data_IF_177716371978
#
_entry.id   IF_177716371978
#
_cell.length_a   1.000
_cell.length_b   1.000
_cell.length_c   1.000
_cell.angle_alpha   90.00
_cell.angle_beta   90.00
_cell.angle_gamma   90.00
#
_symmetry.space_group_name_H-M   'P 1'
#
loop_
_entity.id
_entity.type
_entity.pdbx_description
1 polymer ?
#
# COMPACT_ATOMS: atom_id res chain seq x y z
N UNK A 1 -52.12 4.34 29.45
CA UNK A 1 -52.00 4.03 28.23
C UNK A 1 -50.35 4.93 28.21
N UNK A 2 -48.96 4.43 28.42
CA UNK A 2 -47.82 4.99 28.12
C UNK A 2 -47.37 4.27 27.54
N UNK A 3 -47.21 4.68 25.71
CA UNK A 3 -46.66 3.75 25.01
C UNK A 3 -45.22 3.55 25.22
N UNK A 4 -44.59 1.86 25.23
CA UNK A 4 -43.54 1.36 25.04
C UNK A 4 -42.72 1.69 23.87
N UNK A 5 -42.55 2.79 23.27
CA UNK A 5 -41.96 2.94 21.93
C UNK A 5 -40.59 2.78 22.76
N UNK A 6 -40.04 1.38 23.35
CA UNK A 6 -39.00 0.95 23.23
C UNK A 6 -39.03 -0.41 22.93
N UNK A 7 -38.02 -0.68 21.57
CA UNK A 7 -36.86 -0.76 21.43
C UNK A 7 -36.56 -1.02 20.03
N UNK A 8 -36.32 0.45 19.37
CA UNK A 8 -35.53 0.06 17.74
C UNK A 8 -33.79 0.49 18.64
N UNK A 9 -33.36 -0.39 18.03
CA UNK A 9 -31.77 -0.22 17.61
C UNK A 9 -30.86 -0.63 19.03
N UNK A 10 -31.39 -2.10 18.89
CA UNK A 10 -29.66 -3.66 19.24
C UNK A 10 -28.70 -2.66 18.20
N UNK A 11 -27.83 -2.20 18.19
CA UNK A 11 -26.39 -1.92 17.66
C UNK A 11 -25.87 -2.40 16.84
N UNK A 12 -25.77 -2.27 15.73
CA UNK A 12 -24.97 -2.21 14.84
C UNK A 12 -23.29 -2.41 15.02
N UNK A 13 -23.15 -3.14 16.21
CA UNK A 13 -21.64 -3.71 16.99
C UNK A 13 -21.44 -5.07 16.54
N UNK A 14 -20.66 -4.75 15.40
CA UNK A 14 -19.92 -6.22 14.87
C UNK A 14 -19.26 -5.86 13.56
N UNK A 15 -18.44 -4.59 13.72
CA UNK A 15 -17.61 -3.69 12.48
C UNK A 15 -16.50 -3.08 12.90
N UNK A 16 -15.89 -3.11 14.21
CA UNK A 16 -14.32 -2.51 13.86
C UNK A 16 -13.74 -3.72 12.99
N UNK A 17 -13.75 -3.33 12.06
CA UNK A 17 -12.56 -3.75 10.97
C UNK A 17 -11.79 -3.11 11.28
N UNK A 18 -10.82 -4.41 12.16
CA UNK A 18 -9.27 -3.73 12.45
C UNK A 18 -8.71 -3.38 11.32
N UNK A 19 -8.22 -1.44 11.16
CA UNK A 19 -7.21 -1.08 10.30
C UNK A 19 -6.35 -1.76 10.31
N UNK A 20 -5.80 -2.79 9.25
CA UNK A 20 -4.92 -3.98 9.41
C UNK A 20 -3.73 -2.81 8.99
N UNK A 21 -3.11 -2.00 9.85
CA UNK A 21 -2.12 -1.32 10.05
C UNK A 21 -1.52 -1.82 8.82
N UNK A 22 -0.99 -1.54 7.56
CA UNK A 22 0.88 -2.64 6.93
C UNK A 22 0.37 -2.89 5.90
N UNK A 23 1.86 -3.30 5.24
CA UNK A 23 1.38 -3.27 3.73
C UNK A 23 0.40 -4.27 3.37
N UNK A 24 -0.02 -5.44 3.68
CA UNK A 24 -0.48 -6.53 3.46
C UNK A 24 -1.99 -5.91 3.48
N UNK A 25 -2.93 -5.23 4.24
CA UNK A 25 -3.68 -4.38 4.19
C UNK A 25 -4.05 -3.50 3.19
N UNK A 26 -3.08 -2.46 3.06
CA UNK A 26 -2.93 -1.42 1.89
C UNK A 26 -2.87 -2.09 1.02
N UNK A 27 -2.22 -3.30 0.56
CA UNK A 27 -2.26 -3.75 -0.84
C UNK A 27 -4.06 -4.16 -1.44
N UNK A 28 -4.68 -4.80 -0.12
CA UNK A 28 -5.87 -5.37 -0.43
C UNK A 28 -7.02 -3.99 -0.66
N UNK A 29 -6.73 -2.96 -0.12
CA UNK A 29 -7.23 -1.57 -0.26
C UNK A 29 -7.06 -1.67 -1.67
N UNK A 30 -6.03 -0.92 -1.81
CA UNK A 30 -5.56 -0.96 -3.13
C UNK A 30 -5.80 -1.43 -4.30
N UNK A 31 -6.11 -2.57 -4.54
CA UNK A 31 -6.57 -3.70 -5.36
C UNK A 31 -8.21 -3.82 -5.46
N UNK A 32 -8.93 -3.26 -4.11
CA UNK A 32 -10.20 -2.62 -4.16
C UNK A 32 -10.17 -1.54 -4.85
N UNK A 33 -9.75 -0.84 -4.52
CA UNK A 33 -9.85 0.56 -5.05
C UNK A 33 -9.11 0.13 -6.80
N UNK A 34 -8.86 -0.79 -7.62
CA UNK A 34 -8.59 -0.45 -8.88
C UNK A 34 -6.92 0.18 -8.92
N UNK A 35 -6.29 0.51 -8.08
CA UNK A 35 -4.87 0.72 -8.09
C UNK A 35 -3.86 -0.24 -7.85
N UNK A 36 -3.82 -0.80 -8.56
CA UNK A 36 -2.35 -1.80 -8.34
C UNK A 36 -0.98 -1.38 -8.85
N UNK A 37 -0.30 0.03 -8.60
CA UNK A 37 0.34 0.82 -9.00
C UNK A 37 1.84 -0.05 -7.67
N UNK A 38 2.86 0.17 -8.30
CA UNK A 38 3.96 -0.57 -7.12
C UNK A 38 4.65 0.86 -6.68
N UNK A 39 5.22 0.90 -5.51
CA UNK A 39 6.01 2.25 -4.98
C UNK A 39 7.64 1.85 -5.63
N UNK A 40 7.43 3.26 -6.38
CA UNK A 40 9.13 3.68 -6.79
C UNK A 40 9.85 4.54 -5.62
N UNK A 41 11.03 4.56 -6.02
CA UNK A 41 11.65 5.82 -5.11
C UNK A 41 11.55 7.17 -6.10
N UNK A 42 11.61 7.82 -5.69
CA UNK A 42 11.62 9.00 -6.09
C UNK A 42 12.81 9.70 -6.69
N UNK A 43 13.18 10.01 -7.68
CA UNK A 43 14.26 10.81 -8.07
C UNK A 43 14.66 9.45 -9.50
N UNK A 44 16.48 9.77 -9.51
CA UNK A 44 16.55 8.88 -11.03
C UNK A 44 16.41 7.42 -11.11
N UNK A 45 16.04 6.84 -12.30
CA UNK A 45 16.03 5.46 -12.65
C UNK A 45 14.59 4.32 -11.46
N UNK A 46 13.64 5.48 -10.72
CA UNK A 46 12.37 5.31 -9.93
C UNK A 46 12.89 3.69 -9.67
N UNK A 47 13.64 3.11 -8.82
CA UNK A 47 13.61 1.54 -8.41
C UNK A 47 12.79 1.23 -7.78
N UNK A 48 12.06 0.24 -7.81
CA UNK A 48 10.93 -0.62 -7.36
C UNK A 48 11.71 -1.14 -5.65
N UNK A 49 11.63 -0.77 -4.50
CA UNK A 49 12.38 -1.63 -3.78
C UNK A 49 11.74 -3.06 -3.86
N UNK A 50 12.40 -4.15 -3.43
CA UNK A 50 11.98 -5.99 -3.49
C UNK A 50 11.70 -5.95 -4.24
N UNK A 51 11.92 -5.82 -5.59
CA UNK A 51 11.77 -6.23 -7.20
C UNK A 51 12.65 -6.56 -7.48
N UNK A 52 13.08 -7.62 -8.28
CA UNK A 52 14.70 -7.63 -8.53
C UNK A 52 15.44 -6.69 -9.36
N UNK A 53 16.89 -6.68 -10.11
CA UNK A 53 16.90 -5.49 -11.04
C UNK A 53 16.44 -5.88 -11.97
N UNK A 54 16.21 -7.18 -12.63
CA UNK A 54 15.69 -7.90 -14.44
C UNK A 54 14.32 -7.91 -14.28
N UNK A 55 13.39 -8.02 -13.46
CA UNK A 55 12.30 -7.41 -13.49
C UNK A 55 11.90 -5.91 -13.46
N UNK A 56 12.43 -5.01 -12.53
CA UNK A 56 12.19 -3.72 -12.99
C UNK A 56 11.32 -2.93 -13.68
N UNK A 57 12.11 -3.45 -15.01
CA UNK A 57 11.03 -2.78 -16.41
C UNK A 57 9.89 -3.37 -16.76
N UNK A 58 9.55 -4.64 -16.38
CA UNK A 58 8.30 -5.66 -17.46
C UNK A 58 8.15 -5.06 -15.80
N UNK A 59 8.25 -5.16 -14.36
CA UNK A 59 6.81 -4.30 -13.33
C UNK A 59 6.17 -3.27 -13.54
N UNK A 60 7.47 -2.65 -13.51
CA UNK A 60 7.04 -1.04 -13.89
C UNK A 60 5.96 -0.69 -14.78
N UNK A 61 5.77 -1.43 -16.02
CA UNK A 61 5.24 -1.77 -16.97
C UNK A 61 3.69 -1.78 -16.95
N UNK A 62 3.74 -3.00 -16.04
CA UNK A 62 2.59 -4.38 -15.92
C UNK A 62 1.63 -3.41 -14.86
N UNK A 63 2.63 -2.92 -13.48
CA UNK A 63 1.50 -2.25 -12.67
C UNK A 63 1.10 -1.05 -13.14
N UNK A 64 1.93 -0.08 -12.80
CA UNK A 64 2.16 1.13 -13.36
C UNK A 64 2.79 1.78 -12.37
N UNK A 65 3.90 2.47 -11.91
CA UNK A 65 3.92 3.44 -11.00
C UNK A 65 3.48 4.58 -10.14
N UNK A 66 3.83 4.60 -8.70
CA UNK A 66 3.49 5.83 -8.16
C UNK A 66 4.84 5.85 -7.00
N UNK A 67 4.89 6.98 -6.24
CA UNK A 67 5.64 7.62 -5.47
C UNK A 67 5.15 7.55 -3.69
N UNK A 68 6.39 7.24 -3.34
CA UNK A 68 5.82 7.05 -1.68
C UNK A 68 6.49 8.38 -1.08
N UNK A 69 5.70 9.79 -0.35
CA UNK A 69 6.40 10.46 0.29
C UNK A 69 7.35 10.50 1.23
N UNK A 70 8.59 11.14 1.48
CA UNK A 70 10.07 10.62 1.53
C UNK A 70 11.00 9.42 1.73
N UNK A 71 10.22 9.04 0.37
CA UNK A 71 10.98 7.88 0.15
C UNK A 71 12.07 8.46 -1.59
N UNK A 72 12.35 9.25 -1.40
CA UNK A 72 13.49 9.63 -2.39
C UNK A 72 15.07 9.30 -2.60
N UNK A 73 15.73 10.15 -3.71
CA UNK A 73 16.67 9.94 -3.30
C UNK A 73 18.00 10.49 -2.70
N UNK A 74 17.56 11.63 -1.69
CA UNK A 74 18.36 11.90 -1.11
C UNK A 74 18.04 12.33 0.06
N UNK A 75 18.68 11.63 1.41
CA UNK A 75 18.28 11.19 2.52
C UNK A 75 19.00 11.95 3.25
N UNK A 76 18.68 13.24 4.82
CA UNK A 76 18.98 13.56 5.02
C UNK A 76 20.09 12.67 6.54
N UNK A 77 20.57 12.71 7.82
CA UNK A 77 20.86 11.66 8.77
C UNK A 77 19.89 11.95 9.36
N UNK A 78 19.35 12.22 9.81
CA UNK A 78 18.16 13.11 10.77
C UNK A 78 16.86 12.12 10.36
N UNK A 79 16.25 11.93 9.04
CA UNK A 79 15.17 11.02 8.17
C UNK A 79 15.58 10.00 8.33
N UNK A 80 17.09 9.10 8.03
CA UNK A 80 17.16 8.01 8.15
C UNK A 80 16.49 6.80 8.77
N UNK A 81 15.92 7.21 10.14
CA UNK A 81 14.96 5.93 10.67
C UNK A 81 13.70 6.00 9.56
N UNK A 82 12.90 7.48 9.53
CA UNK A 82 11.74 7.21 8.94
C UNK A 82 11.81 6.54 7.67
N UNK A 83 13.28 6.87 7.08
CA UNK A 83 13.46 6.78 5.48
C UNK A 83 13.65 4.51 5.12
N UNK A 84 14.13 4.26 6.53
CA UNK A 84 14.65 3.26 6.68
C UNK A 84 13.44 2.34 6.79
N UNK A 85 12.18 2.66 7.32
CA UNK A 85 11.04 2.14 7.75
C UNK A 85 9.96 2.45 6.03
N UNK A 86 10.38 3.08 5.74
CA UNK A 86 9.22 3.08 4.28
C UNK A 86 9.78 2.33 3.34
N UNK A 87 11.10 2.55 3.23
CA UNK A 87 11.84 1.85 2.30
C UNK A 87 11.44 0.13 3.06
N UNK A 88 11.42 -0.57 4.03
CA UNK A 88 10.90 -1.75 4.38
C UNK A 88 9.24 -1.94 4.31
N UNK A 89 8.68 -0.66 4.44
CA UNK A 89 7.05 -0.87 3.74
C UNK A 89 7.29 -1.05 2.33
N UNK A 90 7.51 -0.44 1.65
CA UNK A 90 7.75 -0.10 0.00
C UNK A 90 8.29 -1.61 -1.00
N UNK A 91 9.34 -2.70 0.26
CA UNK A 91 9.56 -3.89 -0.31
C UNK A 91 8.87 -4.58 -0.27
N UNK A 92 7.57 -4.63 0.63
CA UNK A 92 7.06 -5.65 1.17
C UNK A 92 5.63 -5.08 0.58
N UNK A 93 5.34 -4.19 0.04
CA UNK A 93 4.26 -3.61 -0.40
C UNK A 93 4.64 -4.27 -1.91
N UNK A 94 5.43 -3.94 -2.70
CA UNK A 94 5.88 -4.23 -4.10
C UNK A 94 6.13 -5.47 -4.10
N UNK A 95 6.34 -6.61 -3.41
CA UNK A 95 6.46 -8.17 -3.77
C UNK A 95 5.04 -8.63 -3.52
N UNK A 96 3.90 -8.18 -2.81
CA UNK A 96 2.95 -8.60 -2.39
C UNK A 96 1.69 -7.82 -3.78
N UNK A 97 1.86 -6.90 -4.14
CA UNK A 97 0.99 -6.20 -5.11
C UNK A 97 1.62 -6.56 -6.54
N UNK A 98 2.69 -7.24 -6.64
CA UNK A 98 3.23 -7.78 -8.01
C UNK A 98 2.00 -9.08 -8.57
N UNK A 99 1.64 -9.93 -7.44
CA UNK A 99 0.77 -10.84 -7.84
C UNK A 99 -0.73 -10.47 -8.35
N UNK A 100 -0.87 -9.16 -7.85
CA UNK A 100 -2.10 -8.77 -8.61
C UNK A 100 -2.21 -7.49 -10.07
N UNK A 101 -0.85 -7.36 -10.25
CA UNK A 101 -0.53 -6.55 -11.52
C UNK A 101 -0.98 -7.33 -12.82
N UNK A 102 -1.92 -7.42 -14.18
CA UNK A 102 -2.12 -8.03 -15.23
C UNK A 102 -0.73 -8.63 -15.90
N UNK A 103 -0.90 -9.81 -16.46
CA UNK A 103 0.15 -10.42 -17.40
C UNK A 103 0.04 -9.11 -18.56
N UNK A 104 1.39 -8.80 -18.96
CA UNK A 104 1.64 -7.53 -19.92
C UNK A 104 1.03 -8.53 -21.37
N UNK A 105 0.38 -7.59 -22.06
CA UNK A 105 -0.18 -8.19 -23.30
C UNK A 105 0.60 -8.42 -24.22
#
# INVERSE_FOLDING_TARGET
MASARALILLALLGGCQAQAEGPSADVAASVRAGDTRIIVRAGRGQVAPGISAEQQAEAKARCGVRTLEGLGDVVRPEQREAYNKRLAYAVEYNRRMLSHCPVAK
#
